data_IF_367460154987
#
_entry.id   IF_367460154987
#
_cell.length_a   1.000
_cell.length_b   1.000
_cell.length_c   1.000
_cell.angle_alpha   90.00
_cell.angle_beta   90.00
_cell.angle_gamma   90.00
#
_symmetry.space_group_name_H-M   'P 1'
#
loop_
_entity.id
_entity.type
_entity.pdbx_description
1 polymer ?
#
# COMPACT_ATOMS: atom_id res chain seq x y z
N UNK A 1 5.29 -7.12 13.71
CA UNK A 1 5.22 -7.27 11.91
C UNK A 1 3.93 -7.81 11.88
N UNK A 2 3.10 -7.24 10.57
CA UNK A 2 2.33 -7.84 10.05
C UNK A 2 2.44 -9.14 9.17
N UNK A 3 1.63 -10.33 9.21
CA UNK A 3 2.04 -11.63 8.45
C UNK A 3 1.23 -11.61 7.34
N UNK A 4 1.69 -11.77 6.14
CA UNK A 4 0.87 -12.28 4.93
C UNK A 4 0.19 -13.01 5.10
N UNK A 5 -1.41 -13.13 4.52
CA UNK A 5 -2.39 -14.30 4.59
C UNK A 5 -2.01 -14.74 3.30
N UNK A 6 -2.66 -15.74 2.66
CA UNK A 6 -3.13 -16.62 1.48
C UNK A 6 -2.94 -16.09 0.16
N UNK A 7 -1.94 -15.77 -0.36
CA UNK A 7 -1.98 -14.82 -1.85
C UNK A 7 -1.79 -13.50 -1.67
N UNK A 8 -1.00 -13.20 -0.10
CA UNK A 8 -0.28 -12.31 -0.18
C UNK A 8 1.10 -12.05 -0.05
N UNK A 9 1.46 -10.56 -0.21
CA UNK A 9 2.67 -10.41 -0.01
C UNK A 9 3.30 -9.61 1.46
N UNK A 10 4.07 -9.67 2.15
CA UNK A 10 4.93 -8.76 3.02
C UNK A 10 5.68 -7.87 2.32
N UNK A 11 5.50 -6.52 2.20
CA UNK A 11 6.40 -5.57 1.40
C UNK A 11 6.95 -4.54 2.32
N UNK A 12 8.06 -4.04 2.26
CA UNK A 12 8.49 -2.99 2.96
C UNK A 12 8.58 -1.47 2.23
N UNK A 13 8.17 -0.56 2.21
CA UNK A 13 7.70 0.40 1.29
C UNK A 13 9.54 0.97 1.73
N UNK A 14 9.78 1.33 0.57
CA UNK A 14 11.23 2.31 0.16
C UNK A 14 11.22 3.54 -0.07
N UNK A 15 9.94 3.76 -1.39
CA UNK A 15 9.59 5.12 -1.64
C UNK A 15 7.84 5.48 -1.51
N UNK A 16 7.46 6.43 -1.32
CA UNK A 16 6.19 7.10 -1.21
C UNK A 16 5.72 8.53 -1.93
N UNK A 17 4.81 8.14 -2.82
CA UNK A 17 4.12 8.95 -3.62
C UNK A 17 3.47 10.03 -2.82
N UNK A 18 4.18 11.61 -3.03
CA UNK A 18 3.27 12.02 -2.69
C UNK A 18 2.27 13.45 -3.12
N UNK A 19 1.11 13.02 -3.44
CA UNK A 19 0.23 13.51 -4.52
C UNK A 19 -0.46 14.49 -4.10
N UNK A 20 -1.12 15.47 -4.84
CA UNK A 20 -1.57 16.71 -4.65
C UNK A 20 -3.19 15.96 -3.95
N UNK A 21 -3.65 15.27 -4.56
CA UNK A 21 -4.91 14.65 -4.03
C UNK A 21 -5.21 14.08 -2.47
N UNK A 22 -4.06 13.95 -2.35
CA UNK A 22 -4.50 12.81 -0.83
C UNK A 22 -4.74 13.82 0.43
N UNK A 23 -4.39 15.43 -0.40
CA UNK A 23 -4.86 17.00 0.68
C UNK A 23 -6.70 16.92 0.56
N UNK A 24 -7.10 16.42 -0.46
CA UNK A 24 -8.55 16.12 -0.45
C UNK A 24 -9.24 14.70 0.47
N UNK A 25 -8.09 13.94 0.17
CA UNK A 25 -8.75 12.72 0.82
C UNK A 25 -8.32 13.05 2.42
N UNK A 26 -7.99 14.02 3.03
CA UNK A 26 -8.00 14.23 4.38
C UNK A 26 -9.22 15.14 4.73
N UNK A 27 -10.02 15.44 3.90
CA UNK A 27 -11.21 16.28 4.26
C UNK A 27 -12.57 15.99 4.33
N UNK A 28 -13.78 15.79 5.10
CA UNK A 28 -15.03 15.20 5.31
C UNK A 28 -16.00 16.01 4.15
N UNK A 29 -15.06 16.89 3.62
CA UNK A 29 -16.11 17.91 2.69
C UNK A 29 -16.68 16.63 1.38
N UNK A 30 -17.49 16.83 0.50
CA UNK A 30 -17.89 16.26 -0.93
C UNK A 30 -16.30 15.99 -1.65
N UNK A 31 -16.46 15.05 -2.35
CA UNK A 31 -15.10 14.67 -3.14
C UNK A 31 -16.02 13.44 -4.34
N UNK A 32 -14.88 13.33 -5.38
CA UNK A 32 -15.14 12.18 -6.23
C UNK A 32 -14.74 11.34 -5.66
N UNK A 33 -13.82 11.34 -4.56
CA UNK A 33 -13.46 10.40 -4.16
C UNK A 33 -13.92 10.54 -2.46
N UNK A 34 -13.78 8.77 -1.92
CA UNK A 34 -14.24 8.87 -0.40
C UNK A 34 -13.12 9.19 0.64
N UNK A 35 -13.14 9.99 1.54
CA UNK A 35 -11.99 10.72 2.87
C UNK A 35 -11.87 9.36 3.17
N UNK A 36 -10.22 9.70 3.82
CA UNK A 36 -9.85 8.77 4.52
C UNK A 36 -10.33 8.58 5.86
N UNK A 37 -10.84 7.57 6.68
CA UNK A 37 -11.33 7.69 8.18
C UNK A 37 -10.15 8.26 8.93
N UNK A 38 -10.76 8.61 9.98
CA UNK A 38 -9.75 9.07 11.17
C UNK A 38 -9.13 7.53 11.79
N UNK A 39 -7.78 7.65 11.54
CA UNK A 39 -7.17 6.33 12.06
C UNK A 39 -6.74 5.43 11.11
N UNK A 40 -7.26 5.53 10.27
CA UNK A 40 -6.75 4.49 8.68
C UNK A 40 -5.08 4.89 8.58
N UNK A 41 -5.02 4.19 7.85
CA UNK A 41 -3.28 4.29 7.30
C UNK A 41 -3.84 5.38 5.84
N UNK A 42 -2.91 6.56 5.74
CA UNK A 42 -2.77 7.25 4.51
C UNK A 42 -2.62 6.83 3.49
N UNK A 43 -3.63 6.98 2.25
CA UNK A 43 -3.34 6.42 0.62
C UNK A 43 -2.19 6.81 0.40
N UNK A 44 -1.78 6.42 -0.86
CA UNK A 44 -0.33 6.46 -1.72
C UNK A 44 0.48 5.58 -2.42
N UNK A 45 0.60 6.00 -3.30
CA UNK A 45 1.48 5.09 -4.35
C UNK A 45 2.82 5.29 -3.38
N UNK A 46 3.36 3.23 -4.34
CA UNK A 46 4.67 2.87 -3.24
C UNK A 46 5.33 2.12 -3.96
N UNK A 47 6.70 1.96 -4.20
CA UNK A 47 7.88 1.50 -4.33
C UNK A 47 8.21 0.49 -3.43
N UNK A 48 8.09 -0.47 -3.34
CA UNK A 48 8.55 -1.44 -2.21
C UNK A 48 9.50 -2.91 -2.50
N UNK A 49 10.16 -3.13 -1.41
CA UNK A 49 10.83 -4.60 -1.84
C UNK A 49 9.82 -5.83 -0.44
N UNK A 50 9.64 -6.74 -1.57
CA UNK A 50 9.25 -8.01 -0.98
C UNK A 50 10.12 -8.38 -0.05
N UNK A 51 9.63 -8.87 1.04
CA UNK A 51 9.90 -9.36 2.72
C UNK A 51 9.63 -10.78 2.17
N UNK A 52 8.60 -11.23 2.03
CA UNK A 52 8.29 -12.47 2.46
C UNK A 52 6.86 -12.47 1.20
N UNK A 53 6.10 -13.71 0.30
CA UNK A 53 5.77 -14.03 -0.14
C UNK A 53 4.76 -15.39 -0.27
N UNK A 54 3.41 -15.15 -0.06
CA UNK A 54 2.67 -16.51 -0.02
C UNK A 54 1.73 -16.32 -1.72
N UNK A 55 2.36 -15.46 -2.45
CA UNK A 55 2.25 -15.39 -4.16
C UNK A 55 3.39 -16.31 -4.86
N UNK A 56 2.24 -16.69 -5.79
CA UNK A 56 3.43 -18.03 -6.54
C UNK A 56 4.17 -16.71 -7.43
N UNK A 57 3.65 -15.76 -8.05
CA UNK A 57 4.24 -15.13 -9.22
C UNK A 57 5.39 -13.36 -8.17
N UNK A 58 5.65 -13.69 -6.95
CA UNK A 58 6.46 -12.65 -6.19
C UNK A 58 7.32 -13.31 -5.39
N UNK A 59 8.50 -13.16 -5.39
CA UNK A 59 9.74 -13.76 -5.03
C UNK A 59 10.45 -12.63 -3.98
N UNK A 60 11.24 -12.99 -2.52
CA UNK A 60 11.69 -12.11 -1.87
C UNK A 60 12.43 -11.24 -2.19
N UNK A 61 13.00 -9.98 -2.04
CA UNK A 61 14.14 -9.31 -2.88
C UNK A 61 13.27 -9.01 -4.17
N UNK A 62 12.10 -8.85 -4.67
CA UNK A 62 11.69 -8.01 -6.01
C UNK A 62 11.25 -6.99 -5.11
N UNK A 63 11.19 -5.97 -6.66
CA UNK A 63 10.57 -4.30 -6.79
C UNK A 63 8.92 -4.89 -7.06
N UNK A 64 8.28 -4.02 -6.25
CA UNK A 64 6.84 -4.16 -6.59
C UNK A 64 6.27 -2.63 -6.44
N UNK A 65 5.63 -2.04 -7.25
CA UNK A 65 4.65 -1.13 -7.63
C UNK A 65 3.23 -1.67 -6.97
N UNK A 66 3.21 -0.45 -5.85
CA UNK A 66 2.12 -0.86 -5.17
C UNK A 66 0.77 0.52 -4.42
N UNK A 67 -0.03 0.20 -3.91
CA UNK A 67 -0.50 1.04 -2.86
C UNK A 67 -0.65 0.74 -1.54
N UNK A 68 0.32 0.75 -1.15
CA UNK A 68 0.72 0.01 0.40
C UNK A 68 0.33 1.06 1.16
N UNK A 69 -0.13 2.68 0.58
CA UNK A 69 -0.26 3.74 2.08
C UNK A 69 1.33 4.32 2.40
N UNK A 70 1.30 5.20 3.79
CA UNK A 70 2.32 6.15 3.98
C UNK A 70 2.61 5.21 5.15
N UNK A 71 3.18 4.02 5.34
CA UNK A 71 3.83 3.14 6.55
C UNK A 71 4.99 2.35 6.09
N UNK A 72 5.33 1.77 6.65
CA UNK A 72 6.57 1.24 6.68
C UNK A 72 6.68 -0.20 6.22
N UNK A 73 5.47 -1.20 6.64
CA UNK A 73 4.89 -2.40 6.34
C UNK A 73 3.69 -2.50 6.02
N UNK A 74 3.44 -3.16 4.67
CA UNK A 74 2.12 -3.67 4.48
C UNK A 74 2.10 -5.08 3.67
N UNK A 75 0.60 -6.06 4.48
CA UNK A 75 0.18 -6.84 2.99
C UNK A 75 -0.60 -6.57 1.88
N UNK A 76 -0.29 -7.29 1.11
CA UNK A 76 -0.62 -6.37 -0.17
C UNK A 76 -1.50 -7.93 -0.84
N UNK A 77 -2.69 -7.99 -1.52
CA UNK A 77 -2.93 -9.25 -2.38
C UNK A 77 -3.02 -8.72 -4.14
N UNK A 78 -1.87 -9.48 -4.39
CA UNK A 78 -1.54 -9.49 -6.22
C UNK A 78 -2.61 -8.92 -7.34
N UNK A 79 -3.71 -8.73 -6.35
CA UNK A 79 -5.15 -8.40 -7.52
C UNK A 79 -4.99 -7.46 -8.73
N UNK A 80 -4.40 -7.43 -9.71
CA UNK A 80 -4.93 -6.21 -10.53
C UNK A 80 -4.09 -5.02 -10.35
N UNK A 81 -2.99 -4.80 -10.05
CA UNK A 81 -1.70 -3.99 -10.23
C UNK A 81 -1.09 -3.94 -11.30
#
# INVERSE_FOLDING_TARGET
MPSPGSGQVLLRTVFLSLDPYMRGRMSDAPSYSPPVAIGAVMVGGTVSRVVTSNHADFTPGEWVLGYGGCRIMSCLTAAGW
#
